data_IF_240362447997
#
_entry.id   IF_240362447997
#
_cell.length_a   1.000
_cell.length_b   1.000
_cell.length_c   1.000
_cell.angle_alpha   90.00
_cell.angle_beta   90.00
_cell.angle_gamma   90.00
#
_symmetry.space_group_name_H-M   'P 1'
#
loop_
_entity.id
_entity.type
_entity.pdbx_description
1 polymer ?
#
# COMPACT_ATOMS: atom_id res chain seq x y z
N UNK A 1 17.32 -0.71 24.21
CA UNK A 1 16.21 -1.72 24.52
C UNK A 1 16.16 -2.76 25.31
N UNK A 2 15.39 -2.70 26.15
CA UNK A 2 15.68 -4.08 27.38
C UNK A 2 14.85 -4.86 26.68
N UNK A 3 15.92 -6.16 27.39
CA UNK A 3 16.02 -7.11 26.99
C UNK A 3 15.15 -8.39 27.49
N UNK A 4 13.63 -8.43 26.75
CA UNK A 4 12.32 -9.91 26.83
C UNK A 4 12.91 -10.33 28.22
N UNK A 5 13.85 -11.07 28.11
CA UNK A 5 14.04 -12.01 29.42
C UNK A 5 14.17 -11.34 30.70
N UNK A 6 14.65 -10.06 30.88
CA UNK A 6 14.61 -9.45 31.97
C UNK A 6 13.26 -8.73 32.64
N UNK A 7 12.46 -8.64 31.64
CA UNK A 7 11.48 -8.43 31.73
C UNK A 7 10.56 -9.53 31.93
N UNK A 8 10.15 -10.57 31.51
CA UNK A 8 9.47 -11.63 31.99
C UNK A 8 10.10 -11.65 33.41
N UNK A 9 11.41 -11.78 33.59
CA UNK A 9 11.46 -12.49 34.83
C UNK A 9 11.47 -11.15 36.11
N UNK A 10 11.28 -10.14 35.39
CA UNK A 10 10.68 -9.41 36.73
C UNK A 10 9.36 -9.55 36.99
N UNK A 11 8.47 -9.78 36.07
CA UNK A 11 7.00 -10.05 36.38
C UNK A 11 6.92 -11.46 37.06
N UNK A 12 7.74 -12.38 36.36
CA UNK A 12 7.70 -13.82 37.31
C UNK A 12 7.85 -13.99 38.95
N UNK A 13 9.17 -12.45 39.18
CA UNK A 13 9.59 -12.68 40.34
C UNK A 13 8.45 -11.60 40.58
N UNK A 14 7.08 -11.72 40.40
CA UNK A 14 6.19 -10.26 41.18
C UNK A 14 7.12 -8.96 41.59
N UNK A 15 8.01 -8.32 40.51
CA UNK A 15 8.45 -7.10 41.08
C UNK A 15 7.88 -5.82 40.18
N UNK A 16 6.24 -5.96 40.86
CA UNK A 16 5.49 -5.08 39.76
C UNK A 16 5.79 -3.60 39.68
N UNK A 17 6.54 -3.18 40.83
CA UNK A 17 6.96 -1.59 40.69
C UNK A 17 8.21 -1.33 40.01
N UNK A 18 8.93 -2.46 40.04
CA UNK A 18 10.17 -2.54 38.75
C UNK A 18 10.07 -2.24 37.82
N UNK A 19 8.72 -2.83 37.05
CA UNK A 19 8.14 -3.39 35.87
C UNK A 19 7.69 -1.99 35.48
N UNK A 20 6.69 -1.30 36.52
CA UNK A 20 6.22 0.24 36.10
C UNK A 20 7.15 0.96 35.97
N UNK A 21 8.20 1.00 37.09
CA UNK A 21 8.92 2.02 36.63
C UNK A 21 9.89 2.22 35.46
N UNK A 22 10.16 1.00 34.23
CA UNK A 22 10.42 0.50 33.12
C UNK A 22 9.44 1.03 32.28
N UNK A 23 8.19 0.83 32.11
CA UNK A 23 7.50 1.05 31.47
C UNK A 23 6.92 2.84 31.57
N UNK A 24 7.06 3.54 32.74
CA UNK A 24 7.25 4.70 32.49
C UNK A 24 7.69 5.47 31.45
N UNK A 25 8.49 5.05 31.62
CA UNK A 25 10.33 5.67 30.94
C UNK A 25 10.10 5.41 29.48
N UNK A 26 9.72 4.29 28.94
CA UNK A 26 9.47 3.39 27.37
C UNK A 26 8.48 4.66 26.59
N UNK A 27 8.85 4.49 25.31
CA UNK A 27 7.90 5.22 24.39
C UNK A 27 6.51 3.78 24.46
N UNK A 28 5.21 4.58 23.85
CA UNK A 28 4.04 3.53 24.03
C UNK A 28 4.29 2.53 22.31
N UNK A 29 5.20 2.63 21.24
CA UNK A 29 5.88 2.15 20.21
C UNK A 29 6.68 1.20 20.55
N UNK A 30 7.49 1.34 21.83
CA UNK A 30 8.60 0.32 21.79
C UNK A 30 7.90 -0.82 22.91
N UNK A 31 6.92 -0.14 24.10
CA UNK A 31 5.77 -0.90 24.81
C UNK A 31 5.21 -1.95 24.17
N UNK A 32 4.22 -1.46 23.22
CA UNK A 32 3.90 -2.06 22.42
C UNK A 32 4.57 -3.32 21.08
N UNK A 33 5.68 -2.97 20.89
CA UNK A 33 6.86 -3.58 20.41
C UNK A 33 7.21 -5.07 21.17
N UNK A 34 7.41 -4.70 22.56
CA UNK A 34 7.31 -5.32 23.74
C UNK A 34 6.55 -6.58 23.81
N UNK A 35 5.38 -6.24 23.87
CA UNK A 35 4.33 -6.72 24.47
C UNK A 35 4.20 -7.38 23.38
N UNK A 36 4.56 -7.45 22.05
CA UNK A 36 4.28 -8.56 20.95
C UNK A 36 4.59 -9.71 21.26
N UNK A 37 5.90 -9.97 22.08
CA UNK A 37 6.80 -10.69 22.28
C UNK A 37 6.36 -12.14 23.23
N UNK A 38 5.08 -11.51 24.37
CA UNK A 38 4.78 -12.26 25.19
C UNK A 38 3.51 -13.03 24.77
N UNK A 39 3.54 -14.62 25.81
CA UNK A 39 2.07 -14.78 25.55
C UNK A 39 1.06 -14.69 26.20
N UNK A 40 -0.39 -14.60 25.68
CA UNK A 40 -2.00 -14.19 26.18
C UNK A 40 -1.68 -13.62 27.41
N UNK A 41 -1.29 -14.78 28.54
CA UNK A 41 -1.13 -14.75 30.17
C UNK A 41 -0.57 -13.50 30.68
N UNK A 42 0.88 -13.42 30.12
CA UNK A 42 1.96 -12.12 30.73
C UNK A 42 1.21 -10.77 29.69
N UNK A 43 0.79 -10.95 28.50
CA UNK A 43 0.64 -9.75 27.89
C UNK A 43 -0.32 -9.14 28.36
N UNK A 44 -1.68 -9.65 29.22
CA UNK A 44 -2.69 -9.26 29.77
C UNK A 44 -2.20 -8.36 31.26
N UNK A 45 -0.78 -9.20 31.95
CA UNK A 45 -0.97 -8.48 32.96
C UNK A 45 -0.13 -7.46 32.87
N UNK A 46 1.33 -7.51 31.93
CA UNK A 46 2.05 -6.38 31.84
C UNK A 46 1.45 -5.51 31.11
N UNK A 47 0.04 -5.68 30.10
CA UNK A 47 -0.81 -3.93 30.38
C UNK A 47 -1.26 -3.88 31.16
N UNK A 48 -1.83 -4.55 32.24
CA UNK A 48 -2.18 -3.80 33.11
C UNK A 48 -0.95 -3.14 34.04
N UNK A 49 0.38 -3.21 34.41
CA UNK A 49 0.87 -2.30 34.97
C UNK A 49 1.59 -0.88 33.89
N UNK A 50 0.70 -1.13 32.64
CA UNK A 50 1.35 0.17 32.05
C UNK A 50 0.15 1.59 32.77
N UNK A 51 1.04 2.46 32.59
CA UNK A 51 0.59 4.08 33.03
C UNK A 51 -0.83 4.08 32.49
N UNK A 52 -1.82 4.72 32.86
CA UNK A 52 -2.98 4.64 32.16
C UNK A 52 -2.88 5.92 31.14
N UNK A 53 -2.19 7.18 31.14
CA UNK A 53 -1.93 8.02 30.35
C UNK A 53 -1.09 7.61 28.81
N UNK A 54 -0.36 6.23 29.17
CA UNK A 54 -0.19 6.04 27.90
C UNK A 54 -1.05 4.57 27.60
N UNK A 55 -1.83 3.93 28.22
CA UNK A 55 -2.69 2.82 28.16
C UNK A 55 -3.14 2.49 26.48
N UNK A 56 -3.95 3.95 25.96
CA UNK A 56 -4.63 3.86 24.80
C UNK A 56 -3.66 3.63 23.61
N UNK A 57 -2.46 4.61 23.91
CA UNK A 57 -1.16 4.53 22.62
C UNK A 57 -0.50 3.29 22.73
N UNK A 58 -0.37 2.63 23.74
CA UNK A 58 0.18 1.43 23.34
C UNK A 58 -0.82 0.47 22.92
N UNK A 59 -2.28 0.71 23.25
CA UNK A 59 -3.45 0.01 22.40
C UNK A 59 -2.91 0.00 21.21
N UNK A 60 -3.55 1.28 20.46
CA UNK A 60 -3.41 1.56 19.17
C UNK A 60 -2.19 1.40 18.19
N UNK A 61 -1.14 1.24 18.89
CA UNK A 61 0.55 0.46 18.53
C UNK A 61 1.00 -0.55 18.86
N UNK A 62 -0.57 -1.83 18.64
CA UNK A 62 -0.56 -3.24 19.11
C UNK A 62 -0.75 -3.44 17.64
N UNK A 63 -0.49 -5.08 17.19
CA UNK A 63 -1.01 -5.89 16.29
C UNK A 63 -2.09 -5.96 16.56
N UNK A 64 -3.43 -6.56 15.86
CA UNK A 64 -4.86 -6.62 15.95
C UNK A 64 -4.83 -7.97 16.52
N UNK A 65 -3.55 -8.49 16.12
CA UNK A 65 -4.05 -10.50 17.27
C UNK A 65 -3.97 -9.93 18.44
N UNK A 66 -2.96 -9.65 18.95
CA UNK A 66 -2.96 -8.41 20.62
C UNK A 66 -3.48 -8.12 21.03
N UNK A 67 -4.09 -6.64 20.06
CA UNK A 67 -5.64 -6.24 20.71
C UNK A 67 -7.08 -7.36 20.42
N UNK A 68 -7.14 -8.19 19.97
CA UNK A 68 -8.06 -9.07 20.29
C UNK A 68 -8.00 -9.71 21.68
N UNK A 69 -6.83 -10.68 21.71
CA UNK A 69 -6.44 -11.40 23.05
C UNK A 69 -6.57 -10.12 24.44
N UNK A 70 -6.68 -8.76 23.78
CA UNK A 70 -6.29 -7.91 25.33
C UNK A 70 -7.95 -7.25 24.77
N UNK A 71 -9.07 -7.26 24.02
CA UNK A 71 -10.44 -7.11 24.17
C UNK A 71 -11.25 -8.72 24.82
N UNK A 72 -10.70 -9.49 24.30
CA UNK A 72 -11.23 -10.58 25.25
C UNK A 72 -10.77 -10.63 27.03
N UNK A 73 -9.98 -10.43 27.29
CA UNK A 73 -9.58 -10.49 28.45
C UNK A 73 -9.64 -9.29 29.51
N UNK A 74 -9.68 -8.30 28.95
CA UNK A 74 -10.07 -7.11 29.78
C UNK A 74 -11.72 -6.97 30.35
N UNK A 75 -11.64 -6.29 31.44
CA UNK A 75 -12.91 -5.78 31.56
C UNK A 75 -13.70 -4.83 31.08
N UNK A 76 -15.32 -4.64 31.22
CA UNK A 76 -15.56 -3.80 30.41
C UNK A 76 -15.06 -2.62 30.86
N UNK A 77 -14.67 -2.16 32.19
CA UNK A 77 -14.63 -0.94 32.68
C UNK A 77 -13.13 -0.71 31.93
N UNK A 78 -12.18 -1.59 32.35
CA UNK A 78 -10.98 -1.17 31.57
C UNK A 78 -10.45 -1.13 30.17
N UNK A 79 -11.25 -1.85 29.37
CA UNK A 79 -11.79 -1.38 28.12
C UNK A 79 -12.31 0.09 27.77
N UNK A 80 -13.46 0.14 28.44
CA UNK A 80 -13.59 1.65 28.12
C UNK A 80 -13.03 2.46 28.56
N UNK A 81 -11.90 2.51 29.99
CA UNK A 81 -10.78 3.43 30.24
C UNK A 81 -9.91 3.47 28.80
N UNK A 82 -9.72 2.76 28.32
CA UNK A 82 -9.25 2.89 27.04
C UNK A 82 -9.35 3.68 25.79
N UNK A 83 -10.87 2.87 25.37
CA UNK A 83 -11.79 3.24 24.27
C UNK A 83 -12.39 4.68 24.33
N UNK A 84 -12.09 5.31 25.88
CA UNK A 84 -12.68 6.34 25.90
C UNK A 84 -11.37 7.55 25.51
N UNK A 85 -10.27 6.94 25.87
CA UNK A 85 -8.62 7.80 25.34
C UNK A 85 -8.37 7.56 24.05
N UNK A 86 -8.89 6.60 23.59
CA UNK A 86 -8.74 6.67 22.03
C UNK A 86 -9.06 7.11 21.03
N UNK A 87 -8.54 7.43 19.71
CA UNK A 87 -8.78 8.43 18.38
C UNK A 87 -9.91 7.36 17.98
N UNK A 88 -10.73 8.02 17.21
CA UNK A 88 -11.87 7.80 15.96
C UNK A 88 -11.45 6.60 14.92
N UNK A 89 -10.69 6.74 14.74
CA UNK A 89 -9.40 6.29 13.35
C UNK A 89 -9.13 4.96 13.96
N UNK A 90 -8.06 4.85 15.14
CA UNK A 90 -7.55 4.21 15.72
C UNK A 90 -8.76 3.13 16.52
N UNK A 91 -9.85 3.69 16.74
CA UNK A 91 -11.16 2.75 16.89
C UNK A 91 -11.75 2.22 15.74
N UNK A 92 -12.15 2.84 14.92
CA UNK A 92 -12.64 1.98 13.53
C UNK A 92 -11.80 1.07 12.82
N UNK A 93 -10.49 1.17 12.63
CA UNK A 93 -9.44 0.43 12.45
C UNK A 93 -9.72 -0.88 13.29
N UNK A 94 -9.51 -0.64 14.83
CA UNK A 94 -9.80 -2.00 15.51
C UNK A 94 -10.88 -2.46 15.06
N UNK A 95 -11.60 -1.90 14.71
CA UNK A 95 -13.46 -3.27 14.49
C UNK A 95 -13.30 -3.81 13.70
N UNK A 96 -12.60 -2.90 12.14
CA UNK A 96 -12.31 -3.09 11.16
C UNK A 96 -11.77 -4.94 11.29
N UNK A 97 -10.68 -5.04 11.80
CA UNK A 97 -9.93 -5.86 12.17
C UNK A 97 -10.62 -6.94 13.08
N UNK A 98 -11.60 -6.92 13.72
CA UNK A 98 -11.76 -7.51 14.94
C UNK A 98 -13.07 -8.68 14.69
N UNK A 99 -13.13 -9.70 15.04
CA UNK A 99 -14.60 -10.75 14.80
C UNK A 99 -15.33 -10.34 15.72
N UNK A 100 -16.98 -10.38 14.77
CA UNK A 100 -18.14 -9.69 15.37
C UNK A 100 -18.27 -9.70 16.61
N UNK A 101 -18.41 -10.93 17.28
CA UNK A 101 -18.45 -10.91 18.73
C UNK A 101 -17.54 -10.19 19.85
N UNK A 102 -16.11 -9.55 19.67
CA UNK A 102 -15.43 -8.46 19.83
C UNK A 102 -16.10 -7.26 19.52
N UNK A 103 -16.05 -6.58 18.19
CA UNK A 103 -17.25 -5.78 17.57
C UNK A 103 -18.31 -5.09 18.73
N UNK A 104 -18.97 -6.36 18.29
CA UNK A 104 -20.03 -5.86 19.34
C UNK A 104 -20.28 -5.68 20.69
N UNK A 105 -18.82 -6.00 21.70
CA UNK A 105 -18.42 -5.79 23.09
C UNK A 105 -17.78 -4.47 22.98
N UNK A 106 -17.33 -3.80 21.82
CA UNK A 106 -16.55 -2.83 22.21
C UNK A 106 -17.49 -1.56 21.81
N UNK A 107 -18.61 -1.90 21.02
CA UNK A 107 -19.63 -0.73 20.37
C UNK A 107 -20.66 -1.04 21.79
N UNK A 108 -20.64 -1.94 22.71
CA UNK A 108 -21.64 -1.57 24.15
C UNK A 108 -20.31 -1.14 24.92
N UNK A 109 -19.60 -1.44 24.97
CA UNK A 109 -18.56 -0.19 25.78
C UNK A 109 -18.53 0.96 25.46
N UNK A 110 -18.92 1.40 24.86
CA UNK A 110 -18.58 3.05 23.87
C UNK A 110 -19.86 3.82 24.49
N UNK A 111 -19.72 5.11 24.53
CA UNK A 111 -20.76 5.85 24.61
C UNK A 111 -22.00 5.99 23.32
N UNK A 112 -23.52 6.26 23.21
CA UNK A 112 -24.08 6.37 22.57
C UNK A 112 -23.31 6.99 21.57
N UNK A 113 -23.00 8.56 21.80
CA UNK A 113 -22.02 9.42 20.80
C UNK A 113 -21.45 9.06 19.87
N UNK A 114 -20.23 8.28 20.83
CA UNK A 114 -19.48 7.31 19.97
C UNK A 114 -19.75 6.30 19.53
N UNK A 115 -20.36 5.57 19.57
CA UNK A 115 -21.08 4.72 18.75
C UNK A 115 -22.06 5.05 17.22
N UNK A 116 -22.22 6.20 17.44
CA UNK A 116 -23.56 6.89 16.24
C UNK A 116 -21.91 7.40 15.33
N UNK A 117 -21.02 7.66 16.19
CA UNK A 117 -19.81 8.15 15.16
C UNK A 117 -19.04 7.10 14.74
N UNK A 118 -18.51 6.18 15.41
CA UNK A 118 -18.48 4.97 14.66
C UNK A 118 -19.13 4.20 13.67
N UNK A 119 -20.30 3.89 14.33
CA UNK A 119 -21.15 3.34 13.09
C UNK A 119 -20.98 4.32 11.66
N UNK A 120 -21.20 5.21 11.38
CA UNK A 120 -21.31 6.45 10.63
C UNK A 120 -19.91 6.17 9.77
N UNK A 121 -18.84 5.99 10.09
CA UNK A 121 -17.01 6.00 9.98
C UNK A 121 -16.95 4.51 9.03
N UNK A 122 -17.52 3.35 10.10
CA UNK A 122 -17.48 2.38 9.40
C UNK A 122 -18.59 2.20 8.28
N UNK A 123 -19.48 2.95 7.89
CA UNK A 123 -20.09 2.68 6.56
C UNK A 123 -19.57 3.79 5.31
N UNK A 124 -18.28 4.03 5.50
CA UNK A 124 -17.48 4.56 4.67
C UNK A 124 -16.92 3.65 3.54
N UNK A 125 -16.60 3.86 1.99
CA UNK A 125 -15.61 2.64 1.58
C UNK A 125 -14.39 2.33 2.36
N UNK A 126 -14.14 1.11 2.11
CA UNK A 126 -12.33 0.84 2.99
C UNK A 126 -11.49 1.13 2.55
N UNK A 127 -11.00 1.57 1.24
CA UNK A 127 -10.50 2.65 0.74
C UNK A 127 -10.47 3.40 0.10
N UNK A 128 -11.53 4.31 1.02
CA UNK A 128 -11.76 6.05 0.99
C UNK A 128 -11.05 6.67 2.04
N UNK A 129 -11.22 7.86 1.84
CA UNK A 129 -10.49 9.67 2.98
C UNK A 129 -11.57 9.18 4.34
N UNK A 130 -12.90 8.43 3.71
CA UNK A 130 -14.11 8.36 5.14
C UNK A 130 -13.76 7.18 6.41
N UNK A 131 -13.02 6.06 5.60
CA UNK A 131 -12.38 5.32 6.24
C UNK A 131 -11.41 5.61 7.47
N UNK A 132 -10.43 6.20 6.58
CA UNK A 132 -8.79 6.60 7.15
C UNK A 132 -9.00 8.13 8.26
N UNK A 133 -10.05 8.57 8.09
CA UNK A 133 -9.97 10.50 8.60
C UNK A 133 -10.77 10.01 10.54
N UNK A 134 -9.94 10.87 11.17
CA UNK A 134 -10.73 11.33 12.58
C UNK A 134 -11.42 12.52 12.15
N UNK A 135 -12.27 12.49 13.62
CA UNK A 135 -12.81 13.33 13.94
C UNK A 135 -12.51 14.83 14.64
N UNK A 136 -11.28 14.34 15.43
CA UNK A 136 -10.72 15.03 16.55
C UNK A 136 -9.82 15.87 15.83
N UNK A 137 -10.51 17.27 15.09
CA UNK A 137 -9.56 18.53 15.10
C UNK A 137 -10.15 19.26 15.54
N UNK A 138 -9.27 20.44 15.52
CA UNK A 138 -9.60 21.42 16.61
C UNK A 138 -10.68 22.68 15.40
N UNK A 139 -11.49 23.13 15.60
CA UNK A 139 -12.33 23.90 15.18
C UNK A 139 -12.43 25.66 15.62
N UNK A 140 -12.04 26.43 14.62
CA UNK A 140 -12.58 27.90 15.30
C UNK A 140 -13.74 28.59 14.47
N UNK A 141 -13.90 29.75 15.26
CA UNK A 141 -15.15 30.61 14.41
C UNK A 141 -14.20 31.72 13.57
N UNK A 142 -14.90 32.32 12.97
CA UNK A 142 -14.16 33.49 12.11
C UNK A 142 -14.02 34.91 12.44
N UNK A 143 -15.02 35.36 13.77
CA UNK A 143 -14.92 36.08 14.31
C UNK A 143 -14.45 35.73 15.93
N UNK A 144 -13.43 35.00 15.71
CA UNK A 144 -12.68 35.16 17.51
C UNK A 144 -11.40 36.01 17.09
N UNK A 145 -11.01 36.36 17.98
CA UNK A 145 -9.43 36.95 18.13
C UNK A 145 -8.46 35.66 18.34
N UNK A 146 -7.39 36.26 17.99
CA UNK A 146 -6.44 35.46 18.28
C UNK A 146 -6.13 34.68 19.34
N UNK A 147 -6.26 35.48 20.23
CA UNK A 147 -6.40 35.58 21.73
C UNK A 147 -7.14 34.56 22.04
N UNK A 148 -8.28 34.53 21.65
CA UNK A 148 -9.57 33.68 22.24
C UNK A 148 -9.12 32.44 21.42
N UNK A 149 -8.95 32.32 20.36
CA UNK A 149 -8.50 31.21 19.55
C UNK A 149 -7.40 30.23 20.29
N UNK A 150 -6.86 30.66 20.75
CA UNK A 150 -5.37 29.86 21.27
C UNK A 150 -5.99 29.70 23.23
N UNK A 151 -6.75 30.24 23.63
CA UNK A 151 -7.49 30.05 24.97
C UNK A 151 -8.35 28.35 24.19
N UNK A 152 -8.95 28.39 23.62
CA UNK A 152 -9.86 27.85 22.63
C UNK A 152 -8.96 26.46 22.47
N UNK A 153 -7.93 26.69 21.91
CA UNK A 153 -6.76 25.41 21.07
C UNK A 153 -6.48 24.78 22.61
N UNK A 154 -6.24 25.56 23.35
CA UNK A 154 -5.47 25.45 25.22
C UNK A 154 -6.20 23.95 25.77
N UNK A 155 -7.62 24.35 25.57
CA UNK A 155 -8.73 23.84 26.47
C UNK A 155 -9.37 22.52 25.28
N UNK A 156 -9.56 22.71 24.54
CA UNK A 156 -9.57 21.81 23.84
C UNK A 156 -9.18 20.47 23.25
N UNK A 157 -7.52 21.37 22.70
CA UNK A 157 -6.62 20.40 21.91
C UNK A 157 -5.72 19.36 23.00
N UNK A 158 -5.92 19.03 23.86
CA UNK A 158 -6.24 18.02 25.19
C UNK A 158 -6.51 16.40 24.76
N UNK A 159 -7.30 16.66 23.95
CA UNK A 159 -8.54 15.66 22.98
C UNK A 159 -8.70 15.48 21.28
N UNK A 160 -7.39 16.30 21.04
CA UNK A 160 -7.72 16.59 19.54
C UNK A 160 -6.39 15.71 19.12
N UNK A 161 -6.52 15.03 18.03
CA UNK A 161 -5.06 14.52 17.25
C UNK A 161 -3.97 15.63 16.65
N UNK A 162 -4.88 16.65 16.42
CA UNK A 162 -3.48 17.35 15.87
C UNK A 162 -4.01 19.05 16.29
N UNK A 163 -3.32 19.89 16.94
CA UNK A 163 -3.13 21.47 16.96
C UNK A 163 -2.32 22.25 16.11
N UNK A 164 -1.64 21.53 15.04
CA UNK A 164 -0.67 21.89 14.11
C UNK A 164 -1.68 23.00 13.20
N UNK A 165 -2.97 22.38 12.86
CA UNK A 165 -3.85 22.61 11.92
C UNK A 165 -4.97 22.95 12.23
N UNK A 166 -5.95 24.05 12.84
CA UNK A 166 -6.91 24.73 13.08
C UNK A 166 -7.97 25.00 11.94
N UNK A 167 -9.00 24.28 11.90
CA UNK A 167 -10.20 24.24 11.01
C UNK A 167 -10.97 25.45 11.18
N UNK A 168 -10.98 27.00 10.21
CA UNK A 168 -12.32 28.24 10.42
C UNK A 168 -13.71 27.39 9.49
N UNK A 169 -14.33 27.05 10.35
CA UNK A 169 -15.81 26.52 10.36
C UNK A 169 -16.67 27.47 10.60
N UNK A 170 -17.82 27.94 9.50
CA UNK A 170 -18.71 28.21 10.25
C UNK A 170 -20.13 27.07 9.41
N UNK A 171 -20.95 27.45 10.56
CA UNK A 171 -22.34 25.81 10.45
C UNK A 171 -21.59 25.12 9.47
N UNK A 172 -20.25 24.08 10.09
CA UNK A 172 -19.56 23.19 9.35
C UNK A 172 -19.15 23.80 8.01
N UNK A 173 -19.10 24.29 7.40
CA UNK A 173 -18.87 24.89 6.52
C UNK A 173 -17.03 25.38 6.20
N UNK A 174 -16.49 24.61 5.65
CA UNK A 174 -15.09 24.79 5.90
C UNK A 174 -14.67 26.35 4.94
N UNK A 175 -14.05 27.33 6.04
CA UNK A 175 -13.93 28.69 5.20
C UNK A 175 -12.64 28.91 4.99
N UNK A 176 -11.52 28.49 6.04
CA UNK A 176 -10.17 28.51 6.21
C UNK A 176 -9.31 27.60 6.74
N UNK A 177 -8.02 27.79 7.21
CA UNK A 177 -7.29 27.12 7.91
C UNK A 177 -6.27 27.96 8.57
N UNK A 178 -5.72 28.31 9.75
CA UNK A 178 -4.76 28.39 10.59
C UNK A 178 -3.81 27.60 11.14
N UNK A 179 -2.56 27.98 11.01
CA UNK A 179 -1.27 26.99 11.67
C UNK A 179 -1.40 27.89 13.09
N UNK A 180 -0.69 26.78 13.81
CA UNK A 180 -0.40 26.87 15.29
C UNK A 180 0.53 27.52 15.09
N UNK A 181 1.25 28.06 14.21
CA UNK A 181 2.53 28.87 14.08
C UNK A 181 2.01 30.43 14.03
N UNK A 182 0.92 30.28 13.15
CA UNK A 182 0.19 31.84 12.83
C UNK A 182 -0.18 32.19 14.07
N UNK A 183 -1.24 31.49 14.84
CA UNK A 183 -1.99 31.90 16.19
C UNK A 183 -0.55 32.73 17.24
N UNK A 184 0.17 31.56 16.82
CA UNK A 184 1.66 32.30 18.24
C UNK A 184 2.42 33.65 17.85
N UNK A 185 2.62 33.96 16.52
CA UNK A 185 2.90 35.01 15.97
C UNK A 185 2.39 36.10 15.63
N UNK A 186 1.20 35.85 15.44
CA UNK A 186 -0.08 37.42 15.67
C UNK A 186 -0.33 38.18 16.68
N UNK A 187 -0.58 39.02 16.60
CA UNK A 187 -1.09 39.95 18.22
C UNK A 187 -2.31 39.34 17.88
N UNK A 188 -2.87 39.17 19.87
CA UNK A 188 -4.06 38.11 20.16
C UNK A 188 -5.39 39.23 19.62
N UNK A 189 -5.04 40.50 19.48
CA UNK A 189 -6.78 41.42 18.96
C UNK A 189 -7.00 41.38 17.86
N UNK A 190 -6.21 40.44 16.57
CA UNK A 190 -6.52 40.34 15.29
C UNK A 190 -7.35 38.86 14.89
N UNK A 191 -7.92 39.41 14.35
CA UNK A 191 -9.43 38.22 13.94
C UNK A 191 -8.89 37.40 13.24
N UNK A 192 -9.40 35.91 13.46
CA UNK A 192 -8.93 34.54 12.87
C UNK A 192 -9.45 34.92 11.17
N UNK A 193 -10.21 35.56 10.87
CA UNK A 193 -10.86 35.94 9.65
C UNK A 193 -9.72 36.86 8.70
N UNK A 194 -9.09 37.39 9.11
CA UNK A 194 -7.91 38.08 8.80
C UNK A 194 -6.57 38.14 8.93
N UNK A 195 -6.41 36.35 9.17
CA UNK A 195 -5.27 35.46 9.16
C UNK A 195 -5.55 34.37 8.01
N UNK A 196 -6.40 34.04 8.01
CA UNK A 196 -6.79 32.31 7.68
C UNK A 196 -6.47 32.51 6.09
N UNK A 197 -6.24 31.23 5.87
CA UNK A 197 -5.95 30.80 4.60
C UNK A 197 -6.91 30.20 3.89
N UNK A 198 -7.42 31.30 2.59
CA UNK A 198 -8.85 30.56 2.06
C UNK A 198 -8.38 29.92 0.95
N UNK A 199 -7.42 29.66 0.20
CA UNK A 199 -6.85 28.29 -0.55
C UNK A 199 -7.30 27.24 -0.26
N UNK A 200 -7.89 26.29 0.27
CA UNK A 200 -7.62 24.89 1.19
C UNK A 200 -7.65 24.24 0.46
N UNK A 201 -6.20 23.45 -0.12
CA UNK A 201 -6.55 22.20 -0.09
C UNK A 201 -7.22 20.79 0.66
N UNK A 202 -8.31 20.15 0.26
CA UNK A 202 -9.21 19.29 0.75
C UNK A 202 -9.84 18.08 -0.11
N UNK A 203 -10.58 16.47 0.63
CA UNK A 203 -10.92 15.90 -0.20
C UNK A 203 -11.99 15.06 0.14
N UNK A 204 -12.84 14.53 -0.76
CA UNK A 204 -13.79 14.21 -0.48
C UNK A 204 -14.04 13.14 0.32
N UNK A 205 -15.08 12.57 1.18
CA UNK A 205 -15.10 11.43 2.15
C UNK A 205 -15.03 10.08 1.21
N UNK A 206 -15.38 10.31 -0.38
CA UNK A 206 -14.95 9.03 -0.99
C UNK A 206 -13.77 8.52 -1.93
N UNK A 207 -12.96 9.92 -1.64
CA UNK A 207 -11.67 10.12 -2.48
C UNK A 207 -10.64 8.97 -1.83
N UNK A 208 -10.10 8.33 -2.86
CA UNK A 208 -9.50 6.79 -2.31
C UNK A 208 -8.32 7.43 -1.54
N UNK A 209 -7.59 6.46 -0.23
CA UNK A 209 -6.64 6.85 0.32
C UNK A 209 -5.70 6.76 -0.13
N UNK A 210 -4.91 6.31 -1.41
CA UNK A 210 -3.87 6.38 -1.76
C UNK A 210 -4.02 7.81 -2.50
N UNK A 211 -4.83 8.59 -2.87
CA UNK A 211 -4.68 9.64 -3.55
C UNK A 211 -4.54 10.88 -2.48
N UNK A 212 -5.49 10.55 -1.55
CA UNK A 212 -4.98 11.55 -0.15
C UNK A 212 -3.92 11.38 0.34
N UNK A 213 -2.87 10.35 0.79
CA UNK A 213 -1.34 10.06 0.90
C UNK A 213 -0.71 10.90 -0.10
N UNK A 214 -0.60 10.93 -1.23
CA UNK A 214 -0.27 11.46 -2.21
C UNK A 214 -0.54 12.97 -2.43
N UNK A 215 -1.61 13.83 -1.69
CA UNK A 215 -1.67 15.32 -2.04
C UNK A 215 -0.99 15.40 -0.30
N UNK A 216 -0.85 14.88 0.59
CA UNK A 216 -0.63 15.09 1.59
C UNK A 216 1.27 15.23 1.54
N UNK A 217 1.98 14.64 0.48
CA UNK A 217 3.28 14.30 0.62
C UNK A 217 3.36 15.13 -0.81
N UNK A 218 2.08 15.56 -1.90
CA UNK A 218 2.61 16.61 -2.87
C UNK A 218 2.60 18.05 -2.38
N UNK A 219 1.72 18.57 -1.02
CA UNK A 219 1.75 19.73 -0.41
C UNK A 219 2.50 19.90 0.49
N UNK A 220 2.98 18.63 1.03
CA UNK A 220 3.63 19.01 2.56
C UNK A 220 2.58 19.14 3.41
N UNK A 221 1.90 18.68 3.60
CA UNK A 221 1.07 18.93 4.91
C UNK A 221 0.44 18.20 5.88
N UNK A 222 0.68 18.31 7.17
CA UNK A 222 0.53 17.50 8.25
C UNK A 222 -0.82 16.77 8.46
N UNK A 223 -2.02 17.57 7.81
CA UNK A 223 -3.37 17.06 8.01
C UNK A 223 -3.86 17.93 6.83
N UNK A 224 -5.14 16.34 6.34
CA UNK A 224 -6.09 17.36 4.77
C UNK A 224 -7.17 17.13 5.60
N UNK A 225 -7.68 18.22 5.49
CA UNK A 225 -9.46 17.92 5.82
C UNK A 225 -10.20 17.49 4.24
N UNK A 226 -11.08 16.57 5.01
CA UNK A 226 -11.91 15.89 4.18
C UNK A 226 -13.47 16.37 4.77
N UNK A 227 -14.12 16.68 3.62
CA UNK A 227 -15.40 17.27 3.37
C UNK A 227 -16.49 15.89 2.96
N UNK A 228 -17.67 16.25 3.13
CA UNK A 228 -19.01 15.36 2.91
C UNK A 228 -19.17 16.00 1.72
N UNK A 229 -20.59 14.86 0.55
CA UNK A 229 -20.93 15.23 -0.08
C UNK A 229 -21.14 17.14 -0.65
N UNK A 230 -21.81 17.06 0.51
CA UNK A 230 -22.32 19.11 0.91
C UNK A 230 -21.30 19.72 1.42
N UNK A 231 -20.10 19.51 1.17
CA UNK A 231 -19.12 20.34 1.22
C UNK A 231 -18.56 20.85 2.79
N UNK A 232 -19.25 20.06 3.64
CA UNK A 232 -19.35 20.03 5.13
C UNK A 232 -17.75 19.50 5.32
N UNK A 233 -17.19 19.94 6.66
CA UNK A 233 -16.01 19.27 7.05
C UNK A 233 -16.78 18.36 7.99
N UNK A 234 -15.94 17.35 7.88
CA UNK A 234 -16.75 16.01 9.03
C UNK A 234 -15.17 15.13 9.27
N UNK A 235 -14.37 15.41 8.94
CA UNK A 235 -12.88 14.84 9.70
C UNK A 235 -11.70 15.46 8.86
N UNK A 236 -10.80 15.11 9.48
CA UNK A 236 -9.11 15.20 8.58
C UNK A 236 -8.22 14.12 8.83
N UNK A 237 -7.61 13.95 7.73
CA UNK A 237 -6.57 12.84 7.50
C UNK A 237 -5.46 13.71 7.84
N UNK A 238 -4.20 12.44 8.62
CA UNK A 238 -2.88 13.27 9.13
C UNK A 238 -1.79 12.54 8.45
N UNK A 239 -0.79 13.07 8.85
CA UNK A 239 0.49 12.18 8.11
C UNK A 239 0.93 11.28 8.32
N UNK A 240 0.58 10.88 9.38
CA UNK A 240 1.26 9.49 9.66
C UNK A 240 0.49 8.60 9.45
N UNK A 241 -1.17 8.80 9.20
CA UNK A 241 -2.04 7.75 8.88
C UNK A 241 -1.65 7.50 7.24
N UNK A 242 -1.45 8.49 6.63
CA UNK A 242 -1.23 8.90 5.29
C UNK A 242 0.62 8.20 5.22
N UNK A 243 1.17 8.01 5.65
CA UNK A 243 2.30 7.23 5.52
C UNK A 243 2.10 5.39 5.70
N UNK A 244 0.98 5.26 6.98
CA UNK A 244 0.88 3.62 7.06
C UNK A 244 -0.09 3.49 5.75
N UNK A 245 -1.24 4.06 5.03
CA UNK A 245 -1.59 4.04 3.72
C UNK A 245 -0.33 3.50 2.72
N UNK A 246 0.34 4.48 2.35
CA UNK A 246 1.75 4.19 1.73
C UNK A 246 2.56 3.65 1.36
N UNK A 247 2.59 2.39 2.77
CA UNK A 247 3.10 1.42 3.15
C UNK A 247 2.50 0.51 2.57
N UNK A 248 1.12 0.01 2.91
CA UNK A 248 0.05 -0.92 2.59
C UNK A 248 0.09 -0.83 1.36
N UNK A 249 0.27 0.36 0.51
CA UNK A 249 -0.16 0.50 -0.52
C UNK A 249 0.99 -0.06 -1.60
N UNK A 250 1.90 0.30 -0.81
CA UNK A 250 3.73 -0.35 -1.83
C UNK A 250 3.65 -1.86 -1.37
N UNK A 251 2.89 -2.32 -0.35
CA UNK A 251 3.27 -3.90 0.00
C UNK A 251 2.51 -4.45 -0.84
N UNK A 252 0.82 -3.99 -0.76
CA UNK A 252 -0.20 -4.57 -2.02
C UNK A 252 0.49 -4.55 -3.43
N UNK A 253 0.67 -3.56 -3.74
CA UNK A 253 1.86 -3.63 -5.01
C UNK A 253 2.74 -4.53 -5.68
N UNK A 254 3.43 -4.67 -4.19
CA UNK A 254 4.81 -5.92 -4.55
C UNK A 254 4.03 -7.12 -4.25
N UNK A 255 3.25 -7.55 -3.70
CA UNK A 255 2.33 -8.30 -4.02
C UNK A 255 1.43 -8.90 -4.99
N UNK A 256 0.84 -8.28 -5.41
CA UNK A 256 -0.20 -7.77 -7.19
C UNK A 256 0.96 -8.68 -7.44
N UNK A 257 1.98 -7.81 -8.24
CA UNK A 257 2.93 -7.87 -8.76
C UNK A 257 3.92 -9.17 -8.89
N UNK A 258 3.94 -10.29 -7.65
CA UNK A 258 4.34 -11.39 -7.89
C UNK A 258 3.32 -12.44 -7.92
N UNK A 259 2.01 -11.82 -8.72
CA UNK A 259 0.85 -12.57 -8.43
C UNK A 259 0.55 -13.29 -7.43
N UNK A 260 0.31 -12.46 -6.19
CA UNK A 260 -0.08 -13.27 -4.75
C UNK A 260 -0.95 -12.25 -4.38
N UNK A 261 -2.48 -12.89 -3.41
CA UNK A 261 -3.13 -11.73 -3.07
C UNK A 261 -2.62 -11.29 -1.75
N UNK A 262 -2.83 -9.92 -1.69
CA UNK A 262 -2.32 -9.18 -0.56
C UNK A 262 -2.98 -9.96 0.74
N UNK A 263 -2.02 -9.16 1.74
CA UNK A 263 -2.84 -10.00 3.52
C UNK A 263 -2.26 -8.61 4.32
N UNK A 264 -2.71 -8.59 5.11
CA UNK A 264 -2.55 -7.44 6.19
C UNK A 264 -1.76 -7.93 7.37
N UNK A 265 -1.75 -9.72 7.43
CA UNK A 265 -1.14 -10.00 8.31
C UNK A 265 0.25 -10.47 7.67
N UNK A 266 1.06 -10.68 8.91
CA UNK A 266 2.63 -10.60 8.99
C UNK A 266 2.90 -11.98 8.78
N UNK A 267 4.43 -12.11 7.98
CA UNK A 267 4.39 -13.39 7.27
C UNK A 267 4.02 -14.81 8.24
N UNK A 268 4.68 -14.18 9.34
CA UNK A 268 4.41 -15.63 10.24
C UNK A 268 3.25 -15.87 10.91
N UNK A 269 2.12 -14.70 10.86
CA UNK A 269 0.86 -15.28 11.25
C UNK A 269 -0.09 -16.09 10.50
N UNK A 270 0.82 -15.63 8.73
CA UNK A 270 -0.08 -16.71 8.24
C UNK A 270 -0.37 -18.19 7.88
N UNK A 271 -1.08 -18.59 8.64
CA UNK A 271 -0.93 -20.00 8.33
C UNK A 271 -0.20 -20.63 6.89
N UNK A 272 0.51 -22.17 7.19
CA UNK A 272 0.74 -22.49 5.49
C UNK A 272 -0.46 -22.46 4.51
N UNK A 273 -1.28 -22.95 5.16
CA UNK A 273 -2.44 -23.19 4.19
C UNK A 273 -3.41 -22.04 3.66
N UNK A 274 -3.04 -21.29 4.53
CA UNK A 274 -3.91 -19.46 4.15
C UNK A 274 -2.87 -18.85 3.17
N UNK A 275 -1.31 -18.88 3.22
CA UNK A 275 -0.25 -18.66 2.07
C UNK A 275 -0.76 -19.99 0.74
N UNK A 276 -0.47 -21.04 0.94
CA UNK A 276 -1.42 -21.82 -0.38
C UNK A 276 -2.31 -21.34 -1.08
N UNK A 277 -3.62 -20.80 -0.35
CA UNK A 277 -4.94 -20.54 -0.87
C UNK A 277 -5.08 -19.05 -1.51
N UNK A 278 -4.09 -18.23 -1.09
CA UNK A 278 -3.57 -16.89 -1.47
C UNK A 278 -3.05 -16.92 -2.98
N UNK A 279 -2.28 -18.02 -2.87
CA UNK A 279 -1.09 -18.36 -4.63
C UNK A 279 -1.69 -19.12 -5.52
N UNK A 280 -2.65 -20.32 -5.14
CA UNK A 280 -3.15 -20.86 -5.84
C UNK A 280 -3.89 -20.72 -6.88
N UNK A 281 -5.42 -19.50 -7.35
CA UNK A 281 -5.93 -19.09 -7.77
C UNK A 281 -4.76 -18.27 -9.34
N UNK A 282 -3.95 -17.76 -8.63
CA UNK A 282 -3.10 -16.92 -9.62
C UNK A 282 -2.55 -18.10 -10.37
N UNK A 283 -1.65 -18.73 -9.70
CA UNK A 283 -1.08 -20.28 -10.21
C UNK A 283 -1.46 -20.83 -11.27
N UNK A 284 -2.84 -21.12 -11.00
CA UNK A 284 -4.02 -21.92 -11.52
C UNK A 284 -4.14 -20.76 -13.58
N UNK A 285 -4.87 -19.87 -13.25
CA UNK A 285 -4.45 -19.21 -14.07
C UNK A 285 -3.53 -19.45 -15.06
N UNK A 286 -1.97 -19.01 -14.20
CA UNK A 286 -1.25 -18.77 -15.24
C UNK A 286 -0.59 -20.68 -15.89
N UNK A 287 -0.77 -21.39 -15.28
CA UNK A 287 -0.56 -22.64 -15.66
C UNK A 287 -1.70 -22.91 -16.47
N UNK A 288 -2.89 -22.71 -16.70
CA UNK A 288 -4.06 -22.60 -18.19
C UNK A 288 -3.27 -21.88 -19.32
N UNK A 289 -2.98 -21.21 -18.59
CA UNK A 289 -2.62 -19.66 -19.93
C UNK A 289 -1.07 -20.57 -20.46
N UNK A 290 -0.60 -21.27 -20.03
CA UNK A 290 0.65 -22.25 -20.91
C UNK A 290 0.09 -22.83 -21.63
N UNK A 291 -1.04 -23.63 -21.48
CA UNK A 291 -1.54 -24.31 -22.62
C UNK A 291 -1.12 -23.51 -24.12
N UNK A 292 -1.65 -22.28 -24.12
CA UNK A 292 -1.71 -21.68 -25.05
C UNK A 292 -0.30 -21.61 -26.09
N UNK A 293 0.70 -21.91 -24.93
CA UNK A 293 2.25 -21.74 -25.34
C UNK A 293 2.42 -23.29 -26.13
N UNK A 294 2.11 -24.12 -25.51
CA UNK A 294 1.91 -24.98 -26.00
C UNK A 294 1.13 -25.87 -26.85
N UNK A 295 0.28 -25.38 -27.33
CA UNK A 295 -0.45 -25.36 -28.57
C UNK A 295 0.18 -24.91 -29.97
N UNK A 296 1.08 -23.85 -29.70
CA UNK A 296 1.52 -23.07 -30.66
C UNK A 296 3.49 -23.65 -31.01
N UNK A 297 3.58 -24.67 -30.25
CA UNK A 297 5.03 -25.88 -29.89
C UNK A 297 4.75 -26.64 -30.50
N UNK A 298 3.37 -26.99 -30.43
CA UNK A 298 2.88 -28.22 -31.19
C UNK A 298 2.49 -28.08 -33.06
N UNK A 299 2.16 -26.91 -33.22
CA UNK A 299 1.43 -26.57 -34.53
C UNK A 299 3.14 -26.41 -35.32
N UNK A 300 4.22 -26.15 -34.73
CA UNK A 300 5.41 -25.91 -35.54
C UNK A 300 5.88 -27.45 -35.65
N UNK A 301 5.80 -28.33 -34.66
CA UNK A 301 6.42 -29.46 -35.29
C UNK A 301 7.19 -30.25 -35.99
N UNK A 302 6.67 -30.22 -37.57
CA UNK A 302 7.01 -30.28 -38.38
C UNK A 302 8.40 -29.55 -38.76
N UNK A 303 8.64 -28.29 -38.23
CA UNK A 303 9.89 -27.21 -38.62
C UNK A 303 11.07 -28.01 -37.24
N UNK A 304 10.62 -28.61 -36.22
CA UNK A 304 11.32 -29.05 -35.21
C UNK A 304 12.03 -30.61 -36.00
N UNK A 305 11.37 -31.16 -36.82
CA UNK A 305 11.44 -32.86 -37.37
C UNK A 305 12.87 -32.25 -38.37
N UNK A 306 12.33 -31.44 -39.30
CA UNK A 306 13.23 -30.87 -40.10
C UNK A 306 15.08 -30.25 -39.14
N UNK A 307 14.82 -29.49 -38.21
CA UNK A 307 15.99 -28.68 -37.86
C UNK A 307 15.67 -28.92 -36.22
N UNK A 308 16.34 -30.11 -35.51
CA UNK A 308 16.10 -30.08 -34.37
C UNK A 308 16.41 -29.26 -32.91
N UNK A 309 17.65 -28.78 -33.64
CA UNK A 309 18.56 -27.51 -33.14
C UNK A 309 17.67 -26.00 -32.32
N UNK A 310 16.57 -26.46 -33.36
CA UNK A 310 15.50 -24.82 -33.39
C UNK A 310 15.28 -25.11 -31.60
N UNK A 311 15.09 -26.06 -31.58
CA UNK A 311 14.44 -26.89 -29.74
C UNK A 311 15.09 -25.60 -28.75
N UNK A 312 16.32 -26.09 -29.01
CA UNK A 312 17.70 -25.84 -27.77
C UNK A 312 17.66 -24.09 -27.49
N UNK A 313 17.03 -23.51 -28.01
CA UNK A 313 17.32 -21.85 -28.40
C UNK A 313 15.97 -21.28 -28.18
N UNK A 314 14.50 -21.95 -27.59
CA UNK A 314 13.00 -22.11 -27.19
C UNK A 314 13.26 -20.93 -25.55
N UNK A 315 13.97 -21.92 -24.61
CA UNK A 315 14.13 -21.87 -23.24
C UNK A 315 14.56 -20.18 -23.18
N UNK A 316 15.93 -20.18 -24.24
CA UNK A 316 16.71 -18.63 -24.02
C UNK A 316 15.44 -17.51 -24.96
N UNK A 317 14.91 -17.63 -26.18
CA UNK A 317 14.12 -16.95 -26.32
C UNK A 317 12.91 -16.43 -25.20
N UNK A 318 12.36 -17.15 -24.86
CA UNK A 318 11.41 -17.03 -23.66
C UNK A 318 11.30 -16.78 -22.91
N UNK A 319 12.83 -16.36 -21.69
CA UNK A 319 13.28 -16.11 -20.89
C UNK A 319 13.96 -14.40 -20.98
N UNK A 320 14.27 -14.49 -22.20
CA UNK A 320 14.87 -13.10 -22.46
C UNK A 320 13.92 -12.36 -22.95
N UNK A 321 12.69 -12.87 -23.37
CA UNK A 321 12.01 -11.90 -23.28
C UNK A 321 10.96 -11.99 -22.19
N UNK A 322 10.36 -12.60 -21.72
CA UNK A 322 9.66 -12.69 -20.32
C UNK A 322 10.12 -11.50 -19.51
N UNK A 323 11.80 -11.70 -19.02
CA UNK A 323 12.83 -10.50 -18.76
C UNK A 323 12.69 -9.54 -19.12
N UNK A 324 12.80 -8.94 -20.51
CA UNK A 324 12.61 -7.75 -20.53
C UNK A 324 11.39 -6.75 -20.64
N UNK A 325 10.00 -7.87 -21.37
CA UNK A 325 8.56 -7.08 -20.75
C UNK A 325 8.51 -7.33 -19.38
N UNK A 326 9.12 -7.85 -18.23
CA UNK A 326 8.65 -7.65 -17.17
C UNK A 326 9.52 -6.10 -16.57
N UNK A 327 10.56 -6.08 -17.10
CA UNK A 327 11.47 -4.88 -16.87
C UNK A 327 11.03 -3.78 -17.00
N UNK A 328 10.16 -3.82 -18.52
CA UNK A 328 9.49 -2.88 -19.10
C UNK A 328 7.85 -1.97 -18.08
N UNK A 329 7.69 -3.22 -17.62
CA UNK A 329 6.16 -3.48 -16.95
C UNK A 329 6.28 -2.74 -15.59
N UNK A 330 7.55 -3.10 -15.37
CA UNK A 330 7.68 -2.65 -13.47
C UNK A 330 8.34 -1.80 -13.38
N UNK A 331 8.82 -0.83 -14.66
CA UNK A 331 9.27 0.23 -14.64
C UNK A 331 7.66 1.16 -14.89
N UNK A 332 6.66 1.11 -15.68
CA UNK A 332 5.81 1.53 -16.17
C UNK A 332 4.52 1.69 -15.02
N UNK A 333 4.61 0.57 -14.17
CA UNK A 333 3.31 0.24 -12.98
C UNK A 333 3.97 1.43 -12.13
N UNK A 334 5.22 1.13 -11.24
CA UNK A 334 6.16 2.23 -10.35
C UNK A 334 5.08 3.13 -11.27
N UNK A 335 5.70 4.00 -12.44
CA UNK A 335 5.59 5.58 -13.02
C UNK A 335 4.08 5.91 -12.96
N UNK A 336 3.55 4.65 -12.91
CA UNK A 336 1.47 4.92 -12.86
C UNK A 336 1.00 5.10 -11.22
N UNK A 337 1.94 4.60 -10.52
CA UNK A 337 1.66 4.49 -8.99
C UNK A 337 2.44 6.00 -8.62
N UNK A 338 3.28 6.22 -8.80
CA UNK A 338 4.04 7.83 -8.40
C UNK A 338 3.33 9.03 -9.09
N UNK A 339 2.42 8.69 -10.19
CA UNK A 339 1.39 9.35 -10.89
C UNK A 339 3.04 10.62 -12.20
N UNK A 340 3.86 9.59 -11.82
CA UNK A 340 4.72 10.04 -12.83
C UNK A 340 4.10 10.23 -14.46
N UNK A 341 3.84 8.99 -15.13
CA UNK A 341 3.26 8.30 -15.98
C UNK A 341 1.80 8.34 -16.31
N UNK A 342 1.11 8.65 -16.82
CA UNK A 342 -0.05 8.95 -17.18
C UNK A 342 -0.86 8.20 -18.50
N UNK A 343 -2.17 7.73 -18.65
CA UNK A 343 -2.44 7.62 -20.55
C UNK A 343 -2.06 8.56 -21.17
N UNK A 344 -2.26 9.94 -20.85
CA UNK A 344 -1.73 11.02 -22.13
C UNK A 344 -0.36 10.86 -22.42
N UNK A 345 0.65 10.04 -21.89
CA UNK A 345 1.67 9.99 -22.52
C UNK A 345 2.05 8.67 -23.06
N UNK A 346 0.91 7.66 -23.56
CA UNK A 346 1.12 6.56 -23.91
C UNK A 346 2.13 6.53 -25.05
N UNK A 347 1.74 7.37 -26.55
CA UNK A 347 2.57 7.23 -27.56
C UNK A 347 4.38 7.92 -26.95
N UNK A 348 4.38 8.61 -25.94
CA UNK A 348 5.76 9.14 -25.19
C UNK A 348 6.42 8.13 -24.94
N UNK A 349 5.72 7.60 -24.24
CA UNK A 349 6.03 5.94 -23.68
C UNK A 349 6.41 4.67 -24.60
N UNK A 350 5.68 4.38 -25.56
CA UNK A 350 6.08 3.33 -26.43
C UNK A 350 7.44 3.90 -27.18
N UNK A 351 7.24 4.74 -27.46
CA UNK A 351 8.46 5.32 -28.36
C UNK A 351 9.58 5.46 -27.51
N UNK A 352 9.74 5.45 -26.69
CA UNK A 352 10.95 5.44 -25.48
C UNK A 352 10.83 4.35 -25.39
N UNK A 353 10.38 3.19 -24.97
CA UNK A 353 10.37 2.13 -24.98
C UNK A 353 10.79 1.41 -26.49
N UNK A 354 10.58 1.56 -27.48
CA UNK A 354 11.08 1.26 -29.08
C UNK A 354 12.35 1.52 -29.04
N UNK A 355 13.00 2.28 -28.50
CA UNK A 355 14.23 2.95 -28.88
C UNK A 355 15.46 2.52 -27.70
N UNK A 356 14.59 1.93 -26.68
CA UNK A 356 15.25 1.35 -25.44
C UNK A 356 15.69 -0.84 -26.31
N UNK A 357 14.20 -0.70 -26.69
CA UNK A 357 14.08 -2.56 -27.08
C UNK A 357 14.86 -2.51 -28.24
N UNK A 358 15.20 -1.59 -29.14
CA UNK A 358 16.15 -1.47 -30.45
C UNK A 358 17.80 -1.33 -30.05
N UNK A 359 17.71 -1.00 -29.19
CA UNK A 359 19.52 -0.81 -28.53
C UNK A 359 19.56 -2.18 -27.70
N UNK A 360 18.54 -2.27 -26.71
CA UNK A 360 18.71 -3.84 -26.06
C UNK A 360 19.40 -4.81 -27.00
N UNK A 361 17.89 -5.39 -27.82
CA UNK A 361 17.62 -5.85 -28.56
C UNK A 361 19.05 -6.28 -29.75
N UNK A 362 20.06 -5.49 -30.07
CA UNK A 362 20.84 -5.05 -30.75
C UNK A 362 22.28 -5.67 -30.01
N UNK A 363 22.19 -5.25 -28.51
CA UNK A 363 23.36 -5.87 -27.57
C UNK A 363 23.34 -7.24 -27.95
N UNK A 364 22.12 -8.08 -27.56
CA UNK A 364 21.78 -9.14 -27.23
C UNK A 364 21.91 -9.98 -28.48
N UNK A 365 21.54 -9.57 -29.46
CA UNK A 365 21.26 -10.37 -30.63
C UNK A 365 22.60 -10.28 -31.42
N UNK A 366 23.26 -9.59 -30.97
CA UNK A 366 25.15 -9.57 -31.53
C UNK A 366 25.85 -10.60 -30.47
N UNK A 367 25.89 -10.12 -29.16
CA UNK A 367 26.20 -11.13 -28.40
C UNK A 367 25.84 -12.89 -28.51
N UNK A 368 24.67 -12.82 -28.49
CA UNK A 368 23.80 -14.29 -28.79
C UNK A 368 24.33 -14.64 -29.95
N UNK A 369 24.03 -13.58 -31.26
CA UNK A 369 24.48 -14.48 -32.42
C UNK A 369 25.87 -15.24 -32.96
N UNK A 370 27.10 -14.31 -32.00
CA UNK A 370 28.66 -14.33 -32.45
C UNK A 370 28.45 -15.51 -31.03
N UNK A 371 28.23 -15.77 -30.10
CA UNK A 371 28.04 -17.43 -29.20
C UNK A 371 27.69 -18.68 -30.21
N UNK A 372 26.37 -18.08 -30.77
CA UNK A 372 25.88 -19.14 -31.44
C UNK A 372 26.92 -19.65 -32.80
N UNK A 373 27.35 -18.39 -33.67
CA UNK A 373 28.11 -18.88 -34.54
C UNK A 373 29.95 -19.27 -33.90
N UNK A 374 29.94 -19.10 -33.46
CA UNK A 374 31.37 -19.32 -32.71
C UNK A 374 31.23 -21.29 -32.20
N UNK A 375 29.99 -21.77 -31.78
CA UNK A 375 29.87 -22.67 -30.67
C UNK A 375 29.02 -24.00 -31.90
N UNK A 376 28.51 -23.57 -33.25
CA UNK A 376 27.82 -24.58 -34.09
C UNK A 376 28.24 -24.17 -35.03
N UNK A 377 28.80 -23.57 -35.36
CA UNK A 377 29.41 -22.87 -37.48
C UNK A 377 28.55 -22.76 -38.37
N UNK A 378 27.15 -22.45 -37.52
CA UNK A 378 26.60 -22.28 -38.40
C UNK A 378 25.18 -21.31 -38.54
N UNK A 379 25.95 -20.23 -39.91
CA UNK A 379 25.76 -18.37 -39.85
C UNK A 379 24.14 -18.40 -39.96
N UNK A 380 23.47 -19.75 -40.49
CA UNK A 380 21.79 -19.27 -40.87
C UNK A 380 21.10 -19.33 -39.85
N UNK A 381 21.65 -20.07 -38.45
CA UNK A 381 21.05 -20.27 -37.16
C UNK A 381 21.71 -19.26 -36.64
N UNK A 382 22.39 -18.70 -36.23
CA UNK A 382 23.09 -17.20 -35.56
C UNK A 382 22.10 -16.27 -36.26
N UNK A 383 21.42 -15.75 -37.10
CA UNK A 383 21.29 -14.72 -37.58
C UNK A 383 19.52 -14.91 -37.68
N UNK A 384 18.85 -16.19 -37.65
CA UNK A 384 17.61 -16.39 -36.96
C UNK A 384 17.40 -16.31 -35.72
N UNK A 385 18.39 -16.41 -35.11
CA UNK A 385 18.80 -16.65 -33.38
C UNK A 385 18.56 -14.76 -33.23
N UNK A 386 19.03 -14.09 -34.05
CA UNK A 386 19.90 -12.64 -33.39
C UNK A 386 18.73 -11.91 -34.00
N UNK A 387 17.51 -12.13 -35.21
CA UNK A 387 16.67 -11.37 -35.79
C UNK A 387 15.67 -11.55 -34.35
N UNK A 388 15.54 -13.04 -34.33
CA UNK A 388 14.44 -13.41 -33.44
C UNK A 388 14.88 -12.66 -31.77
N UNK A 389 15.75 -12.36 -31.13
CA UNK A 389 15.96 -11.99 -30.11
C UNK A 389 15.72 -10.05 -30.49
N UNK A 390 15.98 -9.97 -31.88
CA UNK A 390 16.14 -8.32 -31.69
C UNK A 390 14.19 -8.16 -31.60
N UNK A 391 13.47 -9.15 -32.35
CA UNK A 391 12.02 -8.50 -32.68
C UNK A 391 10.82 -9.24 -31.52
N UNK A 392 11.54 -10.10 -30.46
CA UNK A 392 11.32 -10.79 -28.99
C UNK A 392 11.27 -9.53 -28.60
N UNK A 393 12.48 -8.84 -28.26
CA UNK A 393 12.49 -7.74 -27.24
C UNK A 393 11.63 -6.54 -27.54
N UNK A 394 11.61 -6.11 -28.93
CA UNK A 394 11.10 -5.10 -29.27
C UNK A 394 9.28 -5.46 -28.51
N UNK A 395 9.40 -6.41 -29.23
CA UNK A 395 7.21 -6.79 -28.89
C UNK A 395 7.47 -6.98 -27.31
N UNK A 396 8.14 -7.69 -26.31
CA UNK A 396 8.15 -7.90 -24.79
C UNK A 396 8.06 -6.29 -24.13
N UNK A 397 9.14 -5.72 -24.52
CA UNK A 397 8.87 -4.15 -24.09
C UNK A 397 8.21 -3.31 -24.23
N UNK A 398 7.25 -3.80 -25.58
CA UNK A 398 6.38 -2.91 -26.35
C UNK A 398 4.78 -2.98 -25.37
N UNK A 399 4.94 -4.36 -25.31
CA UNK A 399 3.69 -5.33 -24.56
C UNK A 399 3.62 -4.97 -22.48
N UNK A 400 4.66 -5.02 -22.10
CA UNK A 400 5.58 -4.72 -21.23
C UNK A 400 4.93 -3.28 -20.46
N UNK A 401 5.28 -2.42 -21.91
CA UNK A 401 4.59 -0.87 -20.93
C UNK A 401 2.94 -1.08 -21.43
N UNK A 402 2.43 -1.22 -22.69
CA UNK A 402 0.96 -1.07 -22.83
C UNK A 402 0.20 -1.94 -22.51
N UNK A 403 0.32 -3.13 -21.38
CA UNK A 403 -0.82 -4.15 -20.73
C UNK A 403 -0.87 -2.96 -19.34
N UNK A 404 -0.14 -2.87 -18.84
CA UNK A 404 -0.69 -1.56 -17.26
C UNK A 404 -0.75 -0.55 -17.92
N UNK A 405 -0.64 0.15 -18.92
CA UNK A 405 -1.38 1.46 -19.60
C UNK A 405 -2.90 1.35 -19.28
N UNK A 406 -3.08 0.43 -20.18
CA UNK A 406 -4.52 0.00 -20.63
C UNK A 406 -4.84 -0.44 -19.50
N UNK A 407 -4.57 -1.23 -18.67
CA UNK A 407 -4.80 -1.38 -17.64
C UNK A 407 -6.11 -0.45 -16.19
N UNK A 408 -4.71 0.47 -16.04
CA UNK A 408 -5.25 1.61 -15.76
C UNK A 408 -6.37 2.40 -16.67
N UNK A 409 -6.46 2.97 -17.95
CA UNK A 409 -7.66 3.36 -18.60
C UNK A 409 -9.00 2.61 -18.30
N UNK A 410 -8.99 1.05 -17.97
CA UNK A 410 -10.02 0.29 -17.80
C UNK A 410 -10.89 0.66 -16.55
N UNK A 411 -9.95 0.86 -15.92
CA UNK A 411 -10.07 0.89 -14.02
C UNK A 411 -9.61 -0.33 -13.45
N UNK A 412 -8.90 -1.17 -14.52
CA UNK A 412 -7.71 -1.97 -13.61
C UNK A 412 -7.16 -1.64 -12.99
N UNK A 413 -6.14 -2.60 -12.16
CA UNK A 413 -5.25 -2.17 -11.34
C UNK A 413 -4.05 -2.74 -12.17
N UNK A 414 -2.98 -1.53 -12.45
CA UNK A 414 -1.89 -2.38 -13.38
C UNK A 414 -1.15 -2.84 -13.12
N UNK A 415 -0.72 -3.26 -11.43
CA UNK A 415 -0.02 -3.73 -10.66
C UNK A 415 -0.37 -5.34 -11.05
N UNK A 416 -1.72 -5.82 -11.36
CA UNK A 416 -1.95 -7.42 -12.12
C UNK A 416 -1.67 -7.75 -13.38
N UNK A 417 -0.97 -6.69 -14.18
CA UNK A 417 -0.01 -6.90 -15.39
C UNK A 417 1.35 -6.97 -15.06
N UNK A 418 1.80 -6.79 -14.10
CA UNK A 418 2.99 -7.35 -14.07
C UNK A 418 3.63 -8.94 -14.02
N UNK A 419 4.87 -9.42 -13.68
CA UNK A 419 5.86 -10.06 -14.21
C UNK A 419 4.82 -11.89 -14.85
N UNK A 420 4.69 -12.15 -14.09
CA UNK A 420 4.03 -13.49 -14.79
C UNK A 420 2.73 -13.42 -15.94
N UNK A 421 1.89 -12.37 -15.47
CA UNK A 421 1.10 -12.41 -17.10
C UNK A 421 1.69 -11.98 -18.00
N UNK A 422 2.49 -11.03 -17.87
CA UNK A 422 3.38 -10.72 -18.91
C UNK A 422 4.45 -11.69 -19.87
N UNK A 423 5.03 -12.78 -19.06
CA UNK A 423 6.02 -13.27 -19.30
C UNK A 423 5.19 -14.45 -19.99
N UNK A 424 3.80 -14.96 -19.58
CA UNK A 424 3.35 -16.10 -20.55
C UNK A 424 2.36 -15.29 -21.91
N UNK A 425 2.57 -14.36 -21.78
CA UNK A 425 1.90 -13.10 -22.88
C UNK A 425 3.39 -13.18 -23.97
N UNK A 426 4.60 -12.81 -23.66
CA UNK A 426 5.37 -13.01 -24.04
C UNK A 426 6.31 -14.04 -24.50
N UNK A 427 6.02 -14.96 -23.74
CA UNK A 427 6.56 -16.37 -24.18
C UNK A 427 6.00 -16.92 -25.53
N UNK A 428 4.68 -16.83 -25.41
CA UNK A 428 4.04 -17.12 -26.63
C UNK A 428 3.57 -16.32 -27.90
N UNK A 429 4.14 -14.84 -27.95
CA UNK A 429 4.31 -14.33 -28.49
C UNK A 429 6.12 -14.67 -29.15
N UNK A 430 6.85 -14.76 -28.68
CA UNK A 430 8.43 -14.82 -28.76
C UNK A 430 8.76 -16.20 -29.72
N UNK A 431 7.53 -17.22 -29.65
CA UNK A 431 7.68 -18.48 -29.84
C UNK A 431 6.82 -18.26 -31.58
N UNK A 432 6.25 -17.56 -31.33
CA UNK A 432 5.80 -17.42 -32.59
C UNK A 432 6.24 -16.54 -33.82
N UNK A 433 7.16 -15.40 -33.37
CA UNK A 433 8.40 -14.30 -33.73
C UNK A 433 9.53 -15.39 -34.28
N UNK A 434 9.57 -16.26 -33.49
CA UNK A 434 10.85 -17.33 -33.75
C UNK A 434 10.73 -18.00 -35.02
N UNK A 435 9.27 -19.18 -34.56
CA UNK A 435 9.49 -19.93 -35.78
C UNK A 435 8.51 -19.51 -36.82
N UNK A 436 7.94 -18.29 -37.13
CA UNK A 436 7.89 -17.52 -38.04
C UNK A 436 9.39 -16.78 -39.08
N UNK A 437 10.18 -16.66 -38.10
CA UNK A 437 11.38 -16.28 -38.71
C UNK A 437 12.41 -17.42 -39.19
N UNK A 438 11.92 -18.29 -37.84
CA UNK A 438 13.04 -19.74 -38.58
C UNK A 438 12.42 -20.36 -39.84
N UNK A 439 10.75 -20.44 -40.22
CA UNK A 439 10.27 -21.00 -41.52
C UNK A 439 10.54 -20.15 -42.54
N UNK A 440 10.43 -19.35 -42.51
CA UNK A 440 10.71 -18.13 -43.54
C UNK A 440 12.21 -18.35 -43.81
N UNK A 441 13.40 -18.36 -43.21
CA UNK A 441 14.56 -18.25 -43.78
C UNK A 441 15.14 -19.37 -43.86
N UNK A 442 14.44 -20.45 -43.36
CA UNK A 442 14.83 -22.19 -43.98
C UNK A 442 14.37 -22.51 -45.18
N UNK A 443 13.23 -22.09 -45.06
CA UNK A 443 12.53 -22.52 -46.48
C UNK A 443 11.33 -23.93 -45.74
N UNK A 444 11.30 -23.99 -44.74
CA UNK A 444 10.49 -25.39 -43.95
C UNK A 444 8.55 -24.71 -43.98
#
# INVERSE_FOLDING_TARGET
MMNKDIFVKLLQERRYKSVKDVLDVMNAVDIASLLGEFDDKELALAFRLIPKEKAADVFANMESSLQSVLVEVLSEKELKEILDDLYMDDTVDLLEELPANLVTRILDASGPKERETINKLLNYPEDSAGSIMTTEYVDLKPHLTVGQALAHTKETGIHKETIYTCYVIQQRKLLGIVSAKDLMTTDDNVLIEDIMETEIISVSTLTDKEDVAHQLRKYDLLALPVLDTDGLLVGIVTFDDAMDVMVEEATEDITKMAAVSPSEKTYFEVSAWEHAKRRIPWLLVLMFSSIITGTIITRYENAFAAIPLLVSFIPMLMDTGGNCGSQSSTLIIRGIALNQVTFHDFFRVIWKEFRVSLIVGVVLAVANGLRIYLTYQQAGMAVVIALSLVATVISAKLLGCILPMCAKKIGLDPALMASPLITTIVDASSIMIYFFIATKVFHL
#
